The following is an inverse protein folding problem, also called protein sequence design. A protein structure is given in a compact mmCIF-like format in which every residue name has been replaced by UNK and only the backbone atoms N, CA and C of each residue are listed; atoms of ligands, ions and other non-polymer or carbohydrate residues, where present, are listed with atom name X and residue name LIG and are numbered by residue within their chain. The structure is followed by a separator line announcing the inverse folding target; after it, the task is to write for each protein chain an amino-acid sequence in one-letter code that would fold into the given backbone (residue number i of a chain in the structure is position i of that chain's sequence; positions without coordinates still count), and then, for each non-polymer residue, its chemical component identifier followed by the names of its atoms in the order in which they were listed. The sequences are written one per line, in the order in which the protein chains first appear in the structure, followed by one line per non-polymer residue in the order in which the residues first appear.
data_IF_485656518653
#
_entry.id   IF_485656518653
#
_cell.length_a   1.000
_cell.length_b   1.000
_cell.length_c   1.000
_cell.angle_alpha   90.00
_cell.angle_beta   90.00
_cell.angle_gamma   90.00
#
_symmetry.space_group_name_H-M   'P 1'
#
loop_
_entity.id
_entity.type
_entity.pdbx_description
1 polymer ?
#
# COMPACT_ATOMS: atom_id res chain seq x y z
N UNK A 1 -3.42 23.37 1.34
CA UNK A 1 -3.61 22.94 0.09
C UNK A 1 -3.59 21.34 0.44
N UNK A 2 -4.45 20.38 0.57
CA UNK A 2 -4.61 18.86 1.00
C UNK A 2 -4.55 18.64 -0.31
N UNK A 3 -3.50 17.81 -0.93
CA UNK A 3 -3.54 17.56 -1.99
C UNK A 3 -3.59 15.96 -1.92
N UNK A 4 -5.23 15.43 -2.53
CA UNK A 4 -5.87 14.44 -2.56
C UNK A 4 -5.29 13.37 -3.97
N UNK A 5 -4.79 12.47 -4.24
CA UNK A 5 -4.83 11.48 -4.99
C UNK A 5 -5.87 10.97 -5.12
N UNK A 6 -6.21 9.60 -6.16
CA UNK A 6 -6.90 8.79 -6.61
C UNK A 6 -6.49 7.41 -6.79
N UNK A 7 -7.14 6.42 -6.61
CA UNK A 7 -6.97 5.33 -6.61
C UNK A 7 -7.09 4.86 -8.33
N UNK A 8 -7.33 3.49 -8.51
CA UNK A 8 -7.84 2.98 -10.01
C UNK A 8 -9.04 3.15 -10.18
N UNK A 9 -10.13 2.95 -8.73
CA UNK A 9 -11.14 2.70 -8.61
C UNK A 9 -11.93 4.21 -8.41
N UNK A 10 -11.01 5.41 -8.60
CA UNK A 10 -11.59 6.51 -7.88
C UNK A 10 -11.41 7.01 -6.80
N UNK A 11 -11.30 5.74 -5.69
CA UNK A 11 -10.92 6.35 -4.10
C UNK A 11 -9.81 7.61 -4.15
N UNK A 12 -10.98 8.57 -2.96
CA UNK A 12 -9.65 9.29 -2.63
C UNK A 12 -8.70 8.73 -1.64
N UNK A 13 -7.60 9.11 -1.89
CA UNK A 13 -5.90 8.78 -1.33
C UNK A 13 -5.27 9.56 -0.73
N UNK A 14 -5.13 9.73 0.43
CA UNK A 14 -4.45 10.50 1.54
C UNK A 14 -2.77 9.93 2.15
N UNK A 15 -2.13 11.42 2.39
CA UNK A 15 -0.79 11.04 3.19
C UNK A 15 -1.08 10.14 4.40
N UNK A 16 -0.47 8.84 4.48
CA UNK A 16 -0.74 8.18 5.54
C UNK A 16 -1.52 7.16 5.33
N UNK A 17 -2.02 6.55 3.89
CA UNK A 17 -3.35 5.96 3.00
C UNK A 17 -2.17 4.49 2.50
N UNK A 18 -2.53 3.73 2.73
CA UNK A 18 -2.34 2.23 2.37
C UNK A 18 -2.65 2.01 0.72
N UNK A 19 -1.57 2.09 -0.15
CA UNK A 19 -1.85 1.41 -1.17
C UNK A 19 -1.24 0.47 -1.81
N UNK A 20 -1.89 -0.32 -2.85
CA UNK A 20 -0.89 -1.30 -3.39
C UNK A 20 -0.50 -1.36 -4.93
N UNK A 21 0.45 -1.16 -5.30
CA UNK A 21 1.30 -0.97 -6.50
C UNK A 21 0.87 -1.98 -6.87
N UNK A 22 -0.33 -1.53 -8.02
CA UNK A 22 -1.08 -2.19 -9.45
C UNK A 22 -0.13 -2.69 -10.64
N UNK A 23 0.92 -1.17 -11.03
CA UNK A 23 1.48 -1.39 -12.48
C UNK A 23 2.47 -0.60 -12.16
N UNK A 24 3.89 -0.67 -12.78
CA UNK A 24 5.14 0.05 -12.72
C UNK A 24 5.49 0.47 -14.21
N UNK A 25 5.54 1.26 -14.82
CA UNK A 25 5.90 1.51 -15.99
C UNK A 25 7.06 1.56 -16.28
N UNK A 26 7.86 0.68 -17.42
CA UNK A 26 8.81 0.10 -18.05
C UNK A 26 9.52 1.51 -18.06
N UNK A 27 9.20 2.59 -18.72
CA UNK A 27 9.61 3.50 -18.31
C UNK A 27 10.17 4.53 -17.42
N UNK A 28 10.04 3.80 -16.35
CA UNK A 28 10.61 3.98 -15.24
C UNK A 28 12.24 3.11 -14.73
N UNK A 29 11.14 1.98 -15.02
CA UNK A 29 12.42 0.56 -15.08
C UNK A 29 13.93 0.96 -15.73
N UNK A 30 13.40 1.11 -16.67
CA UNK A 30 14.43 1.39 -17.74
C UNK A 30 15.54 3.23 -17.84
N UNK A 31 15.07 4.04 -16.51
CA UNK A 31 15.70 4.60 -16.70
C UNK A 31 16.46 4.33 -15.53
N UNK A 32 15.85 3.32 -14.43
CA UNK A 32 16.61 2.95 -13.23
C UNK A 32 17.87 1.86 -13.72
N UNK A 33 18.89 1.34 -12.70
CA UNK A 33 19.56 0.98 -12.89
C UNK A 33 19.43 -0.52 -12.21
N UNK A 34 20.07 -1.60 -13.26
CA UNK A 34 19.58 -3.61 -12.93
C UNK A 34 19.24 -3.29 -11.43
N UNK A 35 19.67 -3.39 -10.29
CA UNK A 35 19.44 -3.48 -9.07
C UNK A 35 17.82 -2.74 -8.37
N UNK A 36 18.18 -1.50 -8.90
CA UNK A 36 17.02 -0.24 -8.41
C UNK A 36 15.62 -0.86 -8.93
N UNK A 37 16.12 -1.65 -10.61
CA UNK A 37 14.55 -2.25 -11.46
C UNK A 37 14.35 -3.52 -10.77
N UNK A 38 15.00 -4.42 -9.95
CA UNK A 38 14.29 -5.27 -9.45
C UNK A 38 14.00 -4.82 -8.22
N UNK A 39 14.57 -3.99 -7.52
CA UNK A 39 14.02 -3.57 -6.17
C UNK A 39 12.66 -3.01 -6.54
N UNK A 40 12.53 -2.13 -7.08
CA UNK A 40 10.95 -1.43 -8.19
C UNK A 40 10.44 -2.62 -8.64
N UNK A 41 10.43 -3.74 -9.46
CA UNK A 41 10.01 -4.91 -9.31
C UNK A 41 9.21 -5.93 -7.81
N UNK A 42 10.13 -6.14 -7.06
CA UNK A 42 9.88 -6.65 -5.79
C UNK A 42 8.26 -5.37 -5.15
N UNK A 43 9.15 -3.90 -5.02
CA UNK A 43 7.45 -3.34 -4.78
C UNK A 43 6.49 -3.40 -5.71
N UNK A 44 6.23 -3.76 -6.76
CA UNK A 44 4.71 -4.59 -7.49
C UNK A 44 3.94 -5.51 -6.54
N UNK A 45 2.79 -5.47 -6.60
CA UNK A 45 1.97 -5.57 -5.49
C UNK A 45 1.66 -6.03 -4.17
N UNK A 46 2.89 -5.01 -3.75
CA UNK A 46 3.32 -4.55 -2.43
C UNK A 46 2.38 -3.67 -1.90
N UNK A 47 1.87 -3.51 -0.79
CA UNK A 47 1.06 -2.27 0.01
C UNK A 47 2.15 -1.46 0.60
N UNK A 48 2.24 -0.45 0.45
CA UNK A 48 2.81 0.70 1.06
C UNK A 48 2.75 2.07 1.44
N UNK A 49 2.86 3.02 1.73
CA UNK A 49 2.35 3.50 3.15
C UNK A 49 2.50 5.18 1.92
N UNK A 50 1.54 5.52 1.97
CA UNK A 50 1.26 6.86 1.01
C UNK A 50 2.87 8.08 2.04
N UNK A 51 3.66 8.41 1.48
CA UNK A 51 4.43 9.57 2.44
C UNK A 51 3.95 10.64 1.98
N UNK A 52 4.27 11.35 0.68
CA UNK A 52 3.63 12.45 -0.03
C UNK A 52 2.37 12.47 -1.11
N UNK A 53 1.53 13.65 -1.32
CA UNK A 53 0.98 13.16 -2.45
C UNK A 53 1.58 15.19 -3.06
N UNK A 54 1.68 14.73 -4.49
CA UNK A 54 2.30 15.96 -5.61
C UNK A 54 0.86 16.89 -5.88
N UNK A 55 0.62 18.18 -6.73
CA UNK A 55 -0.28 18.52 -7.01
C UNK A 55 -0.65 18.21 -8.24
N UNK A 56 -0.43 16.92 -9.02
CA UNK A 56 -0.88 16.66 -9.97
C UNK A 56 -1.74 15.32 -9.78
N UNK A 57 -1.91 15.14 -8.34
CA UNK A 57 -2.69 14.01 -7.59
C UNK A 57 -1.56 12.32 -7.75
N UNK A 58 -0.21 12.89 -7.82
CA UNK A 58 0.54 11.67 -7.75
C UNK A 58 0.90 11.04 -6.65
N UNK A 59 0.61 9.96 -5.93
CA UNK A 59 1.55 9.29 -4.47
C UNK A 59 2.43 9.28 -4.25
N UNK A 60 3.11 9.55 -3.42
CA UNK A 60 4.51 9.00 -3.22
C UNK A 60 4.98 8.36 -2.06
N UNK A 61 5.14 6.63 -2.48
CA UNK A 61 5.48 5.77 -1.80
C UNK A 61 7.11 5.63 -1.55
N UNK A 62 7.38 5.45 -0.22
CA UNK A 62 9.05 4.76 0.08
C UNK A 62 8.72 3.46 0.60
N UNK A 63 9.91 2.65 -0.31
CA UNK A 63 10.07 1.52 0.68
C UNK A 63 11.32 1.65 1.05
N UNK A 64 11.79 0.95 2.10
CA UNK A 64 13.27 0.96 3.00
C UNK A 64 13.97 -0.79 3.05
N UNK A 65 14.64 -0.70 2.63
CA UNK A 65 15.13 -2.08 2.61
C UNK A 65 16.76 -1.98 3.14
N UNK A 66 17.37 -2.54 3.97
CA UNK A 66 18.59 -3.25 3.86
C UNK A 66 19.31 -4.16 2.85
N UNK A 67 20.27 -3.39 2.67
CA UNK A 67 20.88 -3.80 1.48
C UNK A 67 22.18 -4.78 2.18
N UNK A 68 22.96 -5.73 1.04
CA UNK A 68 23.74 -6.32 1.58
C UNK A 68 24.78 -6.12 2.42
N UNK A 69 25.38 -4.70 2.35
CA UNK A 69 26.47 -3.96 3.11
C UNK A 69 25.94 -3.63 4.46
N UNK A 70 24.78 -3.77 4.85
CA UNK A 70 24.27 -3.58 6.09
C UNK A 70 23.26 -1.83 5.73
N UNK A 71 23.27 -1.41 4.78
CA UNK A 71 22.90 -0.16 4.47
C UNK A 71 21.39 0.03 4.56
N UNK A 72 20.19 0.87 4.86
CA UNK A 72 19.61 1.27 4.99
C UNK A 72 19.08 2.14 3.43
N UNK A 73 18.56 1.17 2.51
CA UNK A 73 17.83 2.07 0.77
C UNK A 73 16.98 2.10 1.13
N UNK A 74 16.31 3.19 0.67
CA UNK A 74 15.09 3.83 0.33
C UNK A 74 14.91 4.04 -0.53
N UNK A 75 13.69 3.65 -1.40
CA UNK A 75 13.27 3.91 -2.77
C UNK A 75 12.11 4.56 -2.58
N UNK A 76 11.95 6.02 -3.08
CA UNK A 76 10.86 6.10 -3.36
C UNK A 76 9.90 6.34 -5.02
N UNK A 77 8.79 5.93 -5.38
CA UNK A 77 7.89 5.52 -6.14
C UNK A 77 6.81 6.44 -6.43
N UNK A 78 6.67 7.22 -7.32
CA UNK A 78 5.48 8.00 -7.58
C UNK A 78 4.52 7.38 -8.19
N UNK A 79 3.73 7.08 -8.32
CA UNK A 79 2.47 6.43 -8.89
C UNK A 79 1.17 7.28 -8.75
N UNK A 80 1.13 7.48 -10.50
CA UNK A 80 -0.56 7.47 -10.56
C UNK A 80 -1.69 6.84 -10.24
N UNK A 81 -2.55 7.21 -10.63
CA UNK A 81 -3.93 6.42 -10.02
C UNK A 81 -4.03 5.54 -10.57
N UNK A 82 -3.97 5.33 -11.93
CA UNK A 82 -3.79 3.80 -12.27
C UNK A 82 -2.85 3.23 -12.46
N UNK A 83 -2.08 2.97 -11.22
CA UNK A 83 -0.42 2.25 -11.34
C UNK A 83 -1.24 1.93 -9.53
N UNK A 84 -2.01 2.43 -8.64
CA UNK A 84 -2.36 2.36 -7.16
C UNK A 84 -3.79 1.87 -7.01
N UNK A 85 -3.80 1.09 -6.37
CA UNK A 85 -5.07 0.62 -5.32
C UNK A 85 -5.05 0.65 -3.85
N UNK A 86 -6.35 1.25 -3.73
CA UNK A 86 -6.48 1.80 -2.36
C UNK A 86 -6.68 0.58 -1.47
N UNK A 87 -6.31 0.09 -0.23
CA UNK A 87 -6.15 -0.29 0.65
C UNK A 87 -7.13 -0.31 2.00
N UNK A 88 -8.13 -0.75 1.81
CA UNK A 88 -9.08 -0.32 3.07
C UNK A 88 -8.83 -1.49 4.35
N UNK A 89 -7.66 -1.27 5.33
CA UNK A 89 -7.52 -1.94 6.48
C UNK A 89 -8.97 -2.39 7.07
N UNK A 90 -10.03 -3.27 6.24
CA UNK A 90 -11.16 -3.72 6.84
C UNK A 90 -11.40 -5.49 7.05
N UNK A 91 -10.18 -5.51 6.62
CA UNK A 91 -10.30 -7.26 6.88
C UNK A 91 -9.56 -7.85 7.98
N UNK A 92 -9.21 -7.35 8.83
CA UNK A 92 -8.90 -7.86 9.96
C UNK A 92 -10.40 -8.33 10.86
N UNK A 93 -10.98 -9.67 10.20
CA UNK A 93 -11.64 -10.90 10.86
C UNK A 93 -11.86 -10.35 12.19
N UNK A 94 -13.64 -9.63 11.76
CA UNK A 94 -14.80 -9.98 12.75
C UNK A 94 -15.10 -11.34 12.62
N UNK A 95 -14.53 -12.16 13.02
CA UNK A 95 -14.23 -13.90 13.39
C UNK A 95 -14.31 -14.39 14.62
N UNK A 96 -15.18 -13.76 15.87
CA UNK A 96 -15.80 -14.55 16.99
C UNK A 96 -16.90 -13.99 17.70
N UNK A 97 -17.62 -13.69 16.64
CA UNK A 97 -19.36 -14.39 17.59
C UNK A 97 -19.59 -15.52 17.66
N UNK A 98 -18.50 -15.82 19.10
CA UNK A 98 -19.35 -16.77 20.10
C UNK A 98 -20.30 -16.30 21.08
N UNK A 99 -21.48 -15.83 20.38
CA UNK A 99 -22.86 -16.20 21.10
C UNK A 99 -22.94 -17.15 22.15
N UNK A 100 -22.27 -17.45 23.71
CA UNK A 100 -22.76 -18.54 24.80
C UNK A 100 -24.27 -18.19 24.76
N UNK A 101 -24.90 -19.30 24.18
CA UNK A 101 -26.05 -19.61 24.56
C UNK A 101 -26.21 -19.92 26.09
N UNK A 102 -26.67 -19.28 27.10
CA UNK A 102 -27.02 -19.26 28.11
C UNK A 102 -28.22 -20.31 27.98
N UNK A 103 -28.19 -21.40 28.34
CA UNK A 103 -28.94 -22.80 28.43
C UNK A 103 -29.39 -22.83 30.84
N UNK A 104 -29.84 -21.43 29.99
CA UNK A 104 -30.80 -21.89 31.69
C UNK A 104 -31.63 -22.81 31.56
N UNK A 105 -31.54 -24.06 32.16
CA UNK A 105 -32.96 -25.18 31.75
C UNK A 105 -32.35 -25.70 33.21
N UNK A 106 -33.37 -25.18 34.34
CA UNK A 106 -33.50 -26.16 35.52
C UNK A 106 -34.98 -27.16 35.15
N UNK A 107 -34.50 -27.64 36.54
CA UNK A 107 -35.48 -29.08 36.60
C UNK A 107 -34.61 -30.51 36.55
N UNK A 108 -35.10 -31.49 37.94
CA UNK A 108 -35.87 -31.31 38.76
C UNK A 108 -35.14 -31.62 40.30
#
# INVERSE_FOLDING_TARGET
MENEAEDINGNPVFVGSRVRVLRIKDSVLAQLSEADAEATRAMFGSVLEVNEIDEFGGAWVEDTWTAADGASVTHSLGLGPQQMELVQDGDEDAGEDSGEPDEDSGRD
#
